data_IF_167515238691
#
_entry.id   IF_167515238691
#
_cell.length_a   1.000
_cell.length_b   1.000
_cell.length_c   1.000
_cell.angle_alpha   90.00
_cell.angle_beta   90.00
_cell.angle_gamma   90.00
#
_symmetry.space_group_name_H-M   'P 1'
#
loop_
_entity.id
_entity.type
_entity.pdbx_description
1 polymer ?
#
# COMPACT_ATOMS: atom_id res chain seq x y z
N UNK A 1 2.10 -43.07 -29.42
CA UNK A 1 1.24 -43.85 -28.21
C UNK A 1 1.47 -42.73 -26.87
N UNK A 2 0.67 -41.99 -26.70
CA UNK A 2 0.66 -40.37 -26.06
C UNK A 2 0.13 -40.98 -24.04
N UNK A 3 1.71 -40.52 -23.62
CA UNK A 3 1.63 -40.95 -22.23
C UNK A 3 0.75 -39.79 -21.38
N UNK A 4 0.37 -39.24 -21.44
CA UNK A 4 -0.85 -38.46 -20.65
C UNK A 4 -0.78 -38.45 -19.32
N UNK A 5 0.13 -38.28 -18.43
CA UNK A 5 0.12 -38.17 -16.81
C UNK A 5 -1.56 -37.53 -16.83
N UNK A 6 -2.27 -38.16 -15.78
CA UNK A 6 -2.94 -37.58 -15.35
C UNK A 6 -2.61 -37.17 -14.01
N UNK A 7 -3.04 -35.83 -13.63
CA UNK A 7 -2.45 -35.88 -12.31
C UNK A 7 -4.17 -36.08 -11.65
N UNK A 8 -3.29 -36.73 -10.12
CA UNK A 8 -4.32 -37.47 -9.05
C UNK A 8 -4.88 -36.30 -8.66
N UNK A 9 -6.42 -36.19 -8.80
CA UNK A 9 -7.62 -35.33 -8.34
C UNK A 9 -7.06 -33.90 -6.91
N UNK A 10 -6.69 -35.38 -6.39
CA UNK A 10 -5.84 -34.99 -4.58
C UNK A 10 -5.44 -33.11 -4.97
N UNK A 11 -4.23 -33.12 -5.57
CA UNK A 11 -3.08 -32.43 -5.80
C UNK A 11 -4.03 -31.52 -6.34
N UNK A 12 -4.86 -30.85 -7.38
CA UNK A 12 -5.81 -29.94 -7.99
C UNK A 12 -6.81 -29.54 -6.43
N UNK A 13 -7.37 -29.96 -5.45
CA UNK A 13 -7.93 -30.15 -4.36
C UNK A 13 -7.66 -29.08 -3.92
N UNK A 14 -5.94 -29.47 -3.66
CA UNK A 14 -4.73 -29.16 -3.04
C UNK A 14 -4.46 -27.31 -2.62
N UNK A 15 -4.27 -27.57 -4.16
CA UNK A 15 -3.80 -25.89 -4.82
C UNK A 15 -4.95 -25.31 -5.20
N UNK A 16 -6.80 -25.74 -5.01
CA UNK A 16 -7.77 -24.64 -4.60
C UNK A 16 -7.44 -24.13 -3.35
N UNK A 17 -7.19 -25.31 -2.73
CA UNK A 17 -7.85 -24.80 -1.10
C UNK A 17 -6.45 -23.98 -0.73
N UNK A 18 -5.74 -23.77 -1.37
CA UNK A 18 -4.46 -22.88 -0.86
C UNK A 18 -4.76 -21.78 -1.72
N UNK A 19 -5.49 -21.43 -2.94
CA UNK A 19 -6.12 -19.89 -3.21
C UNK A 19 -7.21 -19.80 -2.42
N UNK A 20 -7.79 -20.20 -1.27
CA UNK A 20 -8.62 -20.03 -0.65
C UNK A 20 -7.95 -19.34 0.87
N UNK A 21 -6.77 -19.89 0.99
CA UNK A 21 -5.91 -19.22 2.17
C UNK A 21 -5.21 -18.03 1.64
N UNK A 22 -5.02 -17.34 0.55
CA UNK A 22 -4.63 -16.30 0.04
C UNK A 22 -5.41 -15.47 0.20
N UNK A 23 -5.69 -14.71 1.01
CA UNK A 23 -6.43 -13.45 1.60
C UNK A 23 -6.33 -12.59 0.74
N UNK A 24 -7.31 -11.93 0.46
CA UNK A 24 -7.49 -11.22 -0.80
C UNK A 24 -6.83 -9.58 -0.66
N UNK A 25 -5.42 -9.65 0.01
CA UNK A 25 -4.97 -7.88 0.11
C UNK A 25 -4.36 -8.10 -0.70
N UNK A 26 -4.34 -8.08 -2.16
CA UNK A 26 -4.35 -7.60 -3.55
C UNK A 26 -4.88 -6.42 -4.11
N UNK A 27 -5.95 -5.66 -2.78
CA UNK A 27 -6.40 -4.60 -3.14
C UNK A 27 -5.00 -3.33 -2.94
N UNK A 28 -4.64 -2.85 -3.81
CA UNK A 28 -3.36 -1.88 -3.28
C UNK A 28 -4.33 -0.80 -2.72
N UNK A 29 -5.54 -0.54 -2.15
CA UNK A 29 -6.49 0.49 -1.57
C UNK A 29 -6.99 0.24 -0.50
N UNK A 30 -7.76 -1.22 -0.39
CA UNK A 30 -8.55 -1.90 1.09
C UNK A 30 -7.69 -2.41 2.47
N UNK A 31 -7.72 -1.18 3.42
CA UNK A 31 -7.08 -1.39 4.21
C UNK A 31 -7.98 -1.86 6.10
N UNK A 32 -7.98 -2.37 6.76
CA UNK A 32 -8.77 -2.90 7.57
C UNK A 32 -8.03 -1.94 8.15
N UNK A 33 -9.30 -1.25 9.12
CA UNK A 33 -9.29 -0.26 10.31
C UNK A 33 -10.16 0.24 11.14
N UNK A 34 -9.56 0.33 12.54
CA UNK A 34 -10.67 0.59 13.52
C UNK A 34 -10.81 2.08 14.05
N UNK A 35 -11.27 3.30 13.66
CA UNK A 35 -11.97 4.59 14.03
C UNK A 35 -11.56 4.54 15.94
N UNK A 36 -10.92 5.12 16.92
CA UNK A 36 -10.73 5.12 17.90
C UNK A 36 -12.61 5.24 18.64
N UNK A 37 -12.98 5.02 19.68
CA UNK A 37 -14.19 5.30 20.26
C UNK A 37 -14.22 6.64 21.08
N UNK A 38 -14.59 7.57 20.59
CA UNK A 38 -14.44 8.86 20.94
C UNK A 38 -15.16 9.20 22.63
N UNK A 39 -15.89 8.35 22.80
CA UNK A 39 -15.98 8.26 24.74
C UNK A 39 -14.84 7.96 25.10
N UNK A 40 -13.88 7.14 25.20
CA UNK A 40 -12.97 6.25 26.07
C UNK A 40 -11.74 6.84 25.91
N UNK A 41 -11.17 8.11 25.23
CA UNK A 41 -10.21 8.87 25.79
C UNK A 41 -8.95 8.30 25.26
N UNK A 42 -8.42 6.76 25.10
CA UNK A 42 -7.73 5.77 24.92
C UNK A 42 -8.66 4.50 24.51
N UNK A 43 -8.76 4.83 22.82
CA UNK A 43 -8.75 3.03 23.14
C UNK A 43 -7.84 2.20 22.04
N UNK A 44 -7.34 1.12 23.36
CA UNK A 44 -6.32 0.09 22.84
C UNK A 44 -7.08 -0.68 21.22
N UNK A 45 -7.97 -0.77 21.05
CA UNK A 45 -8.47 -1.74 19.63
C UNK A 45 -8.18 -0.49 18.81
N UNK A 46 -7.95 0.68 18.65
CA UNK A 46 -8.12 1.36 17.75
C UNK A 46 -6.97 0.91 16.70
N UNK A 47 -7.17 0.89 15.30
CA UNK A 47 -6.60 0.79 14.33
C UNK A 47 -6.50 2.05 13.46
N UNK A 48 -6.02 3.17 13.52
CA UNK A 48 -5.85 4.46 12.73
C UNK A 48 -4.30 4.32 11.89
N UNK A 49 -3.55 3.34 11.81
CA UNK A 49 -2.59 3.27 10.63
C UNK A 49 -2.41 2.53 9.87
N UNK A 50 -2.54 2.87 8.59
CA UNK A 50 -2.79 1.98 7.39
C UNK A 50 -1.66 2.21 6.37
N UNK A 51 -1.48 1.24 5.32
CA UNK A 51 -0.75 1.08 4.43
C UNK A 51 0.38 0.10 4.99
N UNK A 52 1.39 0.20 4.45
CA UNK A 52 2.93 -0.69 4.30
C UNK A 52 4.27 -0.07 3.90
N UNK A 53 5.19 -0.22 4.68
CA UNK A 53 6.45 0.75 4.40
C UNK A 53 6.97 -0.26 3.25
N UNK A 54 7.54 0.18 2.08
CA UNK A 54 8.52 -0.68 1.24
C UNK A 54 9.39 0.40 0.82
N UNK A 55 10.17 -0.63 0.07
CA UNK A 55 11.56 -0.02 -0.38
C UNK A 55 11.40 -0.36 -2.05
N UNK A 56 12.28 0.78 -2.43
CA UNK A 56 12.94 0.89 -4.08
C UNK A 56 14.03 1.36 -4.25
N UNK A 57 14.18 0.10 -5.18
CA UNK A 57 15.78 0.75 -5.60
C UNK A 57 15.58 1.31 -7.45
N UNK A 58 16.41 2.39 -6.87
CA UNK A 58 16.20 3.75 -8.10
C UNK A 58 17.04 2.43 -9.54
N UNK A 59 15.86 2.73 -10.51
CA UNK A 59 16.57 2.16 -11.96
C UNK A 59 17.15 3.51 -12.78
N UNK A 60 18.09 3.29 -13.85
CA UNK A 60 18.21 4.24 -15.01
C UNK A 60 17.21 4.77 -15.65
N UNK A 61 16.92 6.23 -15.11
CA UNK A 61 16.18 7.05 -15.92
C UNK A 61 14.51 7.09 -15.06
N UNK A 62 14.93 6.59 -13.75
CA UNK A 62 13.45 6.90 -12.83
C UNK A 62 13.76 7.96 -12.87
N UNK A 63 12.28 8.95 -12.26
CA UNK A 63 12.23 9.83 -11.59
C UNK A 63 11.57 9.93 -10.44
N UNK A 64 11.59 10.76 -9.29
CA UNK A 64 10.95 10.26 -7.98
C UNK A 64 9.15 10.65 -8.35
N UNK A 65 8.91 11.34 -9.38
CA UNK A 65 7.47 10.85 -10.04
C UNK A 65 7.03 10.09 -10.33
N UNK A 66 8.10 9.05 -11.25
CA UNK A 66 7.71 7.95 -11.75
C UNK A 66 7.54 7.05 -10.78
N UNK A 67 8.38 6.88 -9.41
CA UNK A 67 8.51 6.35 -8.63
C UNK A 67 6.90 6.53 -7.99
N UNK A 68 6.26 7.79 -7.34
CA UNK A 68 5.31 8.09 -6.80
C UNK A 68 4.22 7.85 -7.48
N UNK A 69 4.62 7.55 -8.93
CA UNK A 69 3.20 7.38 -9.25
C UNK A 69 3.13 5.42 -9.19
N UNK A 70 3.98 4.91 -9.39
CA UNK A 70 3.97 3.25 -8.99
C UNK A 70 3.25 2.88 -7.74
N UNK A 71 3.63 3.66 -6.79
CA UNK A 71 3.11 3.36 -5.28
C UNK A 71 1.86 4.11 -5.02
N UNK A 72 1.63 5.03 -5.87
CA UNK A 72 -0.10 6.17 -5.45
C UNK A 72 0.57 6.77 -4.83
N UNK A 73 1.28 7.36 -4.32
CA UNK A 73 2.01 8.68 -3.67
C UNK A 73 1.68 9.87 -4.18
N UNK A 74 1.47 11.14 -3.98
CA UNK A 74 1.54 12.45 -4.47
C UNK A 74 3.47 12.92 -4.23
N UNK A 75 3.65 13.42 -5.35
CA UNK A 75 5.05 13.49 -5.22
C UNK A 75 5.59 14.71 -4.64
N UNK A 76 4.70 15.03 -3.55
CA UNK A 76 5.14 15.80 -2.34
C UNK A 76 5.79 15.29 -1.24
N UNK A 77 5.02 13.61 -1.15
CA UNK A 77 5.50 12.63 -0.10
C UNK A 77 7.05 12.28 -0.53
N UNK A 78 7.38 12.52 -1.68
CA UNK A 78 8.76 11.84 -2.00
C UNK A 78 9.70 12.95 -1.98
N UNK A 79 9.32 13.80 -2.01
CA UNK A 79 10.09 15.11 -2.13
C UNK A 79 10.22 15.78 -0.74
N UNK A 80 9.63 15.23 -0.02
CA UNK A 80 9.37 15.76 1.49
C UNK A 80 10.57 14.78 2.41
N UNK A 81 10.42 14.03 1.77
CA UNK A 81 11.39 12.70 2.60
C UNK A 81 12.66 12.93 1.56
N UNK A 82 13.04 13.39 0.71
CA UNK A 82 14.63 13.25 -0.36
C UNK A 82 14.56 14.95 -0.55
N UNK A 83 14.64 15.46 0.39
CA UNK A 83 14.95 17.42 -0.22
C UNK A 83 15.81 17.49 -0.75
N UNK A 84 17.13 16.45 -0.81
CA UNK A 84 18.74 16.96 -1.67
C UNK A 84 18.73 16.08 -2.44
N UNK A 85 17.57 14.89 -2.99
CA UNK A 85 17.41 14.38 -4.11
C UNK A 85 16.86 15.31 -5.46
N UNK A 86 17.50 15.78 -6.67
CA UNK A 86 17.15 16.19 -7.72
C UNK A 86 15.80 14.96 -8.05
N UNK A 87 14.34 15.71 -8.37
CA UNK A 87 13.14 14.74 -8.64
C UNK A 87 13.53 14.26 -9.55
N UNK A 88 14.72 14.45 -10.52
CA UNK A 88 14.22 14.49 -12.19
C UNK A 88 15.14 13.58 -12.45
N UNK A 89 16.59 13.56 -11.36
CA UNK A 89 17.52 12.66 -11.60
C UNK A 89 17.99 11.88 -10.63
N UNK A 90 17.23 11.03 -10.22
CA UNK A 90 17.21 10.25 -8.78
C UNK A 90 18.85 9.76 -8.98
N UNK A 91 19.94 9.09 -7.99
CA UNK A 91 20.85 8.66 -8.45
C UNK A 91 20.62 6.99 -8.21
N UNK A 92 20.99 6.49 -9.43
CA UNK A 92 20.46 5.19 -10.02
C UNK A 92 21.67 3.99 -9.28
N UNK A 93 20.42 3.15 -8.74
CA UNK A 93 21.13 1.90 -7.87
C UNK A 93 20.58 2.74 -5.87
N UNK A 94 20.06 4.11 -5.71
CA UNK A 94 20.30 4.64 -3.90
C UNK A 94 18.64 3.46 -4.11
N UNK A 95 18.75 3.04 -2.28
CA UNK A 95 17.01 2.57 -2.37
C UNK A 95 16.84 3.45 -1.62
N UNK A 96 15.48 3.64 -1.79
CA UNK A 96 14.18 4.50 -1.40
C UNK A 96 13.18 4.26 -0.39
N UNK A 97 13.02 4.22 0.60
CA UNK A 97 12.14 3.83 1.80
C UNK A 97 10.75 5.06 0.87
N UNK A 98 9.99 4.20 0.53
CA UNK A 98 8.42 4.67 0.23
C UNK A 98 7.46 4.96 1.29
N UNK A 99 6.87 6.00 1.79
CA UNK A 99 6.14 6.34 2.63
C UNK A 99 4.85 6.14 2.20
N UNK A 100 4.89 4.66 1.87
CA UNK A 100 3.07 4.46 1.92
C UNK A 100 2.23 3.47 2.92
N UNK A 101 2.90 4.54 4.14
CA UNK A 101 1.71 4.10 5.47
C UNK A 101 1.08 5.61 5.82
N UNK A 102 -0.20 5.41 6.58
CA UNK A 102 -0.66 7.01 6.67
C UNK A 102 -1.44 6.65 7.69
N UNK A 103 -1.88 7.62 8.63
CA UNK A 103 -3.02 7.94 9.72
C UNK A 103 -4.45 8.46 9.39
N UNK A 104 -5.13 7.79 9.56
CA UNK A 104 -6.46 7.82 8.90
C UNK A 104 -7.04 9.16 9.53
N UNK A 105 -7.60 10.09 9.42
CA UNK A 105 -8.15 11.31 9.66
C UNK A 105 -9.31 11.34 10.72
N UNK A 106 -9.32 12.09 11.73
CA UNK A 106 -10.20 11.84 12.61
C UNK A 106 -10.96 12.08 12.25
N UNK A 107 -12.02 11.31 11.97
CA UNK A 107 -13.70 11.68 11.17
C UNK A 107 -14.77 10.83 11.46
N UNK A 108 -15.93 11.27 11.91
CA UNK A 108 -17.05 10.50 12.28
C UNK A 108 -17.95 10.38 10.68
N UNK A 109 -17.61 10.79 9.70
CA UNK A 109 -18.42 10.81 8.05
C UNK A 109 -17.78 9.58 7.19
N UNK A 110 -18.45 8.72 6.91
CA UNK A 110 -18.54 7.28 6.04
C UNK A 110 -18.33 8.20 4.16
N UNK A 111 -17.87 7.77 3.53
CA UNK A 111 -17.66 7.65 2.14
C UNK A 111 -16.53 8.72 1.52
N UNK A 112 -16.24 9.29 1.07
CA UNK A 112 -15.56 10.60 0.71
C UNK A 112 -14.79 11.54 1.63
N UNK A 113 -13.78 11.60 1.96
CA UNK A 113 -13.01 12.53 2.93
C UNK A 113 -11.88 13.31 2.00
N UNK A 114 -11.55 14.24 2.43
CA UNK A 114 -10.13 15.05 1.11
C UNK A 114 -9.68 15.68 2.53
N UNK A 115 -8.46 15.26 3.04
CA UNK A 115 -7.57 15.75 3.59
C UNK A 115 -6.18 16.84 2.46
N UNK A 116 -7.02 18.27 2.90
CA UNK A 116 -6.22 19.05 1.72
C UNK A 116 -4.76 18.94 2.20
N UNK A 117 -4.58 18.76 3.69
CA UNK A 117 -3.15 19.11 4.06
C UNK A 117 -2.06 18.05 3.40
N UNK A 118 -2.61 16.54 3.34
CA UNK A 118 -1.70 16.01 2.87
C UNK A 118 -2.25 15.37 1.22
N UNK A 119 -3.14 16.14 0.68
CA UNK A 119 -3.76 16.14 -0.43
C UNK A 119 -4.39 14.85 -1.19
N UNK A 120 -4.80 14.25 -0.17
CA UNK A 120 -5.24 13.00 0.33
C UNK A 120 -6.72 12.70 0.14
N UNK A 121 -7.43 11.76 -0.90
CA UNK A 121 -8.96 11.29 -0.59
C UNK A 121 -8.78 9.55 0.30
N UNK A 122 -9.85 10.05 1.16
CA UNK A 122 -10.03 8.82 1.97
C UNK A 122 -11.03 8.50 1.22
N UNK A 123 -11.68 7.35 1.12
CA UNK A 123 -12.95 6.34 1.08
C UNK A 123 -13.37 5.44 2.26
N UNK A 124 -14.43 5.74 3.00
CA UNK A 124 -14.47 4.53 4.23
C UNK A 124 -15.95 4.12 3.70
#
# INVERSE_FOLDING_TARGET
MVFFRRCPPIMALLFIISLFYLDPAWGRGAYPYRLPDPQLGFDPKANTVIGLLSEYVVKKKDTLLDVAREYDLGFNEMEALYPEIDPWIPPEGKNLIIPSQWVLPATKKFGIVINIAEMRLFYF
#
